data_IF_022986201444
#
_entry.id   IF_022986201444
#
_cell.length_a   1.000
_cell.length_b   1.000
_cell.length_c   1.000
_cell.angle_alpha   90.00
_cell.angle_beta   90.00
_cell.angle_gamma   90.00
#
_symmetry.space_group_name_H-M   'P 1'
#
loop_
_entity.id
_entity.type
_entity.pdbx_description
1 polymer ?
#
# COMPACT_ATOMS: atom_id res chain seq x y z
N UNK A 1 -23.40 -2.80 -25.08
CA UNK A 1 -21.96 -1.99 -24.12
C UNK A 1 -21.06 -2.65 -23.88
N UNK A 2 -19.99 -1.60 -24.75
CA UNK A 2 -18.68 -2.24 -24.47
C UNK A 2 -17.87 -1.53 -23.73
N UNK A 3 -16.89 -2.77 -22.96
CA UNK A 3 -15.54 -2.66 -21.54
C UNK A 3 -15.03 -1.09 -21.93
N UNK A 4 -15.27 -0.27 -20.94
CA UNK A 4 -14.14 1.00 -20.65
C UNK A 4 -13.20 0.72 -19.28
N UNK A 5 -12.10 0.00 -19.79
CA UNK A 5 -11.04 -0.50 -19.16
C UNK A 5 -10.36 0.70 -18.84
N UNK A 6 -10.84 2.04 -18.57
CA UNK A 6 -10.21 3.29 -18.29
C UNK A 6 -10.65 3.28 -16.57
N UNK A 7 -9.57 3.62 -15.84
CA UNK A 7 -9.61 4.17 -14.07
C UNK A 7 -10.63 5.52 -14.17
N UNK A 8 -11.39 5.13 -13.05
CA UNK A 8 -12.17 6.41 -12.46
C UNK A 8 -10.79 7.54 -11.88
N UNK A 9 -11.26 8.92 -12.96
CA UNK A 9 -10.53 10.57 -12.85
C UNK A 9 -10.23 10.38 -11.80
N UNK A 10 -10.59 10.17 -10.53
CA UNK A 10 -10.59 10.41 -8.87
C UNK A 10 -9.73 9.89 -8.98
N UNK A 11 -9.42 8.16 -9.04
CA UNK A 11 -8.47 7.28 -8.39
C UNK A 11 -7.18 7.48 -9.30
N UNK A 12 -7.25 7.93 -11.04
CA UNK A 12 -6.21 7.48 -11.16
C UNK A 12 -5.34 8.67 -11.09
N UNK A 13 -5.91 9.60 -10.37
CA UNK A 13 -4.80 10.85 -9.58
C UNK A 13 -4.22 10.38 -8.24
N UNK A 14 -4.77 9.42 -8.02
CA UNK A 14 -4.08 8.56 -6.81
C UNK A 14 -3.11 7.59 -7.09
N UNK A 15 -3.24 6.75 -8.40
CA UNK A 15 -2.41 6.19 -9.07
C UNK A 15 -1.49 6.87 -9.48
N UNK A 16 -1.29 8.37 -10.12
CA UNK A 16 -0.65 8.84 -10.47
C UNK A 16 0.53 9.33 -9.31
N UNK A 17 0.46 9.76 -8.36
CA UNK A 17 0.88 10.16 -6.93
C UNK A 17 1.51 9.07 -6.34
N UNK A 18 0.84 7.61 -6.43
CA UNK A 18 1.47 6.37 -6.39
C UNK A 18 3.25 6.66 -7.38
N UNK A 19 2.81 6.84 -8.34
CA UNK A 19 3.82 6.29 -9.29
C UNK A 19 4.90 7.44 -9.41
N UNK A 20 4.92 8.45 -9.17
CA UNK A 20 5.23 9.86 -8.41
C UNK A 20 6.33 9.58 -7.09
N UNK A 21 5.78 9.08 -6.10
CA UNK A 21 6.45 8.64 -4.94
C UNK A 21 6.90 7.87 -4.90
N UNK A 22 6.90 6.45 -5.61
CA UNK A 22 7.50 5.24 -5.75
C UNK A 22 9.05 5.51 -6.58
N UNK A 23 8.78 6.52 -7.77
CA UNK A 23 9.79 6.79 -8.44
C UNK A 23 10.66 7.80 -7.47
N UNK A 24 9.99 8.77 -6.47
CA UNK A 24 11.03 9.73 -6.39
C UNK A 24 11.59 9.79 -4.79
N UNK A 25 10.97 8.65 -4.05
CA UNK A 25 10.93 8.47 -2.57
C UNK A 25 11.46 6.94 -2.59
N UNK A 26 10.71 5.74 -3.05
CA UNK A 26 10.85 4.90 -2.77
C UNK A 26 11.96 3.94 -3.51
N UNK A 27 12.41 4.04 -4.68
CA UNK A 27 13.14 3.48 -5.57
C UNK A 27 14.64 3.68 -5.13
N UNK A 28 14.80 5.13 -4.71
CA UNK A 28 16.24 5.49 -3.79
C UNK A 28 17.05 4.65 -2.97
N UNK A 29 15.75 4.49 -2.18
CA UNK A 29 16.14 3.59 -1.12
C UNK A 29 16.73 2.20 -1.86
N UNK A 30 16.58 1.36 -2.60
CA UNK A 30 17.27 -0.18 -3.40
C UNK A 30 18.46 0.15 -2.99
N UNK A 31 19.43 0.94 -3.33
CA UNK A 31 20.80 1.36 -2.92
C UNK A 31 21.15 1.33 -2.11
N UNK A 32 20.49 2.17 -0.71
CA UNK A 32 21.01 2.00 0.77
C UNK A 32 21.50 0.64 1.11
N UNK A 33 22.93 0.81 1.87
CA UNK A 33 23.39 -0.40 2.34
C UNK A 33 23.65 0.17 4.08
N UNK A 34 21.99 -0.43 4.59
CA UNK A 34 21.96 -0.18 6.31
C UNK A 34 21.39 -1.30 6.41
N UNK A 35 21.78 -1.20 8.14
CA UNK A 35 20.64 -2.63 8.56
C UNK A 35 18.75 -2.51 8.69
N UNK A 36 18.61 -3.46 8.82
CA UNK A 36 16.56 -3.32 9.02
C UNK A 36 16.42 -1.87 9.88
N UNK A 37 16.92 -2.03 11.11
CA UNK A 37 16.48 -0.84 11.97
C UNK A 37 16.54 0.44 11.14
N UNK A 38 17.39 0.73 10.78
CA UNK A 38 18.50 1.99 10.02
C UNK A 38 16.90 2.39 8.87
N UNK A 39 16.88 1.67 8.07
CA UNK A 39 15.53 0.70 6.76
C UNK A 39 14.72 1.24 7.31
N UNK A 40 14.17 1.30 8.60
CA UNK A 40 12.79 1.06 8.94
C UNK A 40 12.49 2.56 9.66
N UNK A 41 13.29 3.46 10.20
CA UNK A 41 13.46 4.59 10.72
C UNK A 41 13.59 5.36 8.92
N UNK A 42 14.17 5.14 7.99
CA UNK A 42 14.16 5.85 7.21
C UNK A 42 12.84 5.90 6.44
N UNK A 43 12.38 4.94 6.44
CA UNK A 43 10.54 4.63 5.21
C UNK A 43 9.53 5.00 6.35
N UNK A 44 9.52 5.15 7.89
CA UNK A 44 8.55 5.78 8.55
C UNK A 44 8.10 7.01 8.14
N UNK A 45 8.57 7.96 7.99
CA UNK A 45 7.86 9.10 7.28
C UNK A 45 6.90 9.03 5.82
N UNK A 46 7.65 8.10 4.99
CA UNK A 46 7.44 8.12 4.06
C UNK A 46 5.87 7.17 4.15
N UNK A 47 5.63 6.21 5.05
CA UNK A 47 4.55 5.84 5.58
C UNK A 47 3.58 6.09 5.95
N UNK A 48 3.94 7.97 6.59
CA UNK A 48 2.71 9.01 7.01
C UNK A 48 2.25 9.48 6.12
N UNK A 49 3.23 9.49 5.04
CA UNK A 49 2.93 10.26 3.84
C UNK A 49 1.41 9.43 2.91
N UNK A 50 1.94 8.29 2.90
CA UNK A 50 0.81 7.39 2.77
C UNK A 50 -0.20 7.51 3.40
N UNK A 51 -0.51 7.12 4.57
CA UNK A 51 -1.57 7.35 5.17
C UNK A 51 -2.40 8.45 5.39
N UNK A 52 -1.51 9.79 4.97
CA UNK A 52 -2.50 10.88 4.65
C UNK A 52 -2.74 10.94 3.30
N UNK A 53 -2.58 10.34 2.29
CA UNK A 53 -2.82 9.91 0.83
C UNK A 53 -4.27 9.08 1.08
N UNK A 54 -4.59 8.01 2.40
CA UNK A 54 -5.51 7.18 2.54
C UNK A 54 -5.12 6.15 1.53
N UNK A 55 -3.89 5.66 1.71
CA UNK A 55 -3.25 4.67 0.51
C UNK A 55 -1.97 3.50 1.37
N UNK A 56 -2.52 3.56 2.72
CA UNK A 56 -1.75 2.59 3.80
C UNK A 56 -2.67 1.59 3.63
N UNK A 57 -2.57 0.27 3.33
CA UNK A 57 -3.34 -1.39 3.66
C UNK A 57 -4.43 -0.96 3.43
N UNK A 58 -4.89 -0.87 2.15
CA UNK A 58 -5.98 -0.41 1.52
C UNK A 58 -6.60 -1.84 1.03
N UNK A 59 -5.97 -2.88 1.36
CA UNK A 59 -6.73 -4.40 1.30
C UNK A 59 -7.52 -4.38 2.57
N UNK A 60 -7.55 -3.51 3.77
CA UNK A 60 -7.90 -3.86 4.69
C UNK A 60 -9.36 -2.87 4.81
N UNK A 61 -10.58 -2.98 5.38
CA UNK A 61 -11.82 -2.47 5.62
C UNK A 61 -11.26 -1.10 6.14
N UNK A 62 -11.93 0.05 6.24
CA UNK A 62 -12.06 0.96 7.18
C UNK A 62 -12.03 0.96 8.53
N UNK A 63 -12.89 0.04 9.14
CA UNK A 63 -12.75 -0.13 10.77
C UNK A 63 -11.64 -0.97 11.38
N UNK A 64 -10.92 -1.08 10.41
CA UNK A 64 -9.38 -1.65 10.67
C UNK A 64 -8.35 -0.85 10.20
N UNK A 65 -8.29 0.39 9.28
CA UNK A 65 -7.65 1.33 9.53
C UNK A 65 -6.85 1.34 8.02
N UNK A 66 -7.09 0.97 7.33
CA UNK A 66 -7.49 0.41 5.60
C UNK A 66 -8.39 1.55 4.85
N UNK A 67 -8.62 1.25 3.70
CA UNK A 67 -10.08 1.96 2.91
C UNK A 67 -10.77 1.06 2.39
N UNK A 68 -10.37 -0.01 2.11
CA UNK A 68 -11.41 -1.45 1.50
C UNK A 68 -11.82 -1.02 -0.05
N UNK A 69 -10.34 -0.43 -0.69
CA UNK A 69 -10.97 -0.12 -2.36
C UNK A 69 -11.54 -1.04 -2.86
N UNK A 70 -11.56 -2.34 -2.86
CA UNK A 70 -11.84 -3.44 -3.44
C UNK A 70 -10.98 -4.25 -4.48
N UNK A 71 -11.07 -5.33 -5.12
CA UNK A 71 -9.98 -5.80 -5.62
C UNK A 71 -9.39 -5.34 -6.97
N UNK A 72 -10.19 -4.65 -7.72
CA UNK A 72 -9.59 -3.84 -9.24
C UNK A 72 -8.77 -2.98 -8.62
N UNK A 73 -8.73 -2.01 -7.59
CA UNK A 73 -8.65 -1.09 -7.21
C UNK A 73 -7.01 -1.47 -6.69
N UNK A 74 -7.36 -2.03 -6.02
CA UNK A 74 -5.69 -2.90 -5.19
C UNK A 74 -5.29 -3.23 -6.18
N UNK A 75 -5.64 -4.28 -7.45
CA UNK A 75 -4.97 -4.22 -8.40
C UNK A 75 -3.68 -3.80 -9.22
N UNK A 76 -4.45 -2.84 -9.24
CA UNK A 76 -4.15 -1.19 -9.84
C UNK A 76 -2.84 -0.64 -9.32
N UNK A 77 -2.94 -0.47 -8.04
CA UNK A 77 -2.05 0.01 -6.51
C UNK A 77 -1.10 -1.21 -6.31
N UNK A 78 -0.89 -2.46 -6.25
CA UNK A 78 -0.08 -3.57 -6.34
C UNK A 78 0.96 -3.67 -7.59
N UNK A 79 0.24 -3.24 -8.75
CA UNK A 79 1.14 -3.35 -9.73
C UNK A 79 1.98 -2.10 -9.81
N UNK A 80 2.04 -1.02 -9.41
CA UNK A 80 2.75 -0.12 -9.07
C UNK A 80 4.04 -0.08 -7.84
N UNK A 81 2.81 -0.42 -6.83
CA UNK A 81 3.77 -1.03 -5.17
C UNK A 81 4.89 -2.13 -5.29
N UNK A 82 4.48 -2.84 -6.15
CA UNK A 82 4.89 -4.04 -6.61
C UNK A 82 5.98 -3.96 -7.08
N UNK A 83 6.34 -3.20 -7.66
CA UNK A 83 7.74 -2.55 -9.16
C UNK A 83 9.07 -2.55 -8.01
N UNK A 84 8.77 -2.74 -6.65
CA UNK A 84 10.42 -2.13 -5.83
C UNK A 84 9.60 -3.37 -4.27
N UNK A 85 10.85 -4.05 -4.02
CA UNK A 85 10.64 -4.95 -2.89
C UNK A 85 9.90 -3.94 -1.65
N UNK A 86 10.37 -3.13 -1.34
CA UNK A 86 10.61 -1.69 -0.60
C UNK A 86 8.65 -1.45 -0.63
N UNK A 87 8.33 -1.67 -1.60
CA UNK A 87 6.96 -0.60 -2.23
C UNK A 87 5.90 -1.00 -1.34
N UNK A 88 5.71 -2.84 -0.74
CA UNK A 88 4.70 -3.16 0.00
C UNK A 88 4.63 -2.62 1.21
N UNK A 89 5.80 -2.99 1.91
CA UNK A 89 6.51 -1.96 3.35
C UNK A 89 5.78 -0.86 3.73
N UNK A 90 6.15 -0.06 2.51
CA UNK A 90 5.83 1.48 2.52
C UNK A 90 4.53 1.60 2.59
N UNK A 91 3.66 0.54 2.00
CA UNK A 91 2.41 0.78 1.19
C UNK A 91 1.37 -0.03 2.76
N UNK A 92 2.37 -0.78 3.75
CA UNK A 92 1.54 -1.46 4.90
C UNK A 92 1.10 -2.74 3.78
N UNK A 93 1.36 -3.15 2.69
CA UNK A 93 0.60 -4.55 2.15
C UNK A 93 1.75 -5.87 2.20
N UNK A 94 3.11 -5.55 2.49
CA UNK A 94 3.81 -6.45 2.70
C UNK A 94 3.54 -8.13 3.16
N UNK A 95 4.21 -9.14 2.91
CA UNK A 95 3.78 -10.78 3.14
C UNK A 95 4.67 -10.54 4.11
N UNK A 96 4.40 -11.64 4.99
CA UNK A 96 3.34 -12.18 5.56
C UNK A 96 2.57 -11.57 5.78
N UNK A 97 2.24 -10.29 6.36
CA UNK A 97 1.66 -9.77 7.23
C UNK A 97 0.11 -8.99 6.79
N UNK A 98 -0.04 -8.89 5.31
CA UNK A 98 -1.00 -8.27 4.98
C UNK A 98 -1.95 -9.64 4.86
N UNK A 99 -1.81 -10.71 4.24
CA UNK A 99 -2.28 -12.08 4.82
C UNK A 99 -2.80 -12.22 5.71
N UNK A 100 -1.78 -12.17 6.73
CA UNK A 100 -2.45 -12.44 8.00
C UNK A 100 -3.11 -11.49 9.09
N UNK A 101 -3.25 -10.46 8.45
CA UNK A 101 -4.34 -9.08 8.90
C UNK A 101 -5.45 -9.21 7.97
N UNK A 102 -5.67 -9.75 7.10
CA UNK A 102 -6.95 -10.54 6.28
C UNK A 102 -7.42 -11.46 6.62
N UNK A 103 -6.58 -12.40 7.68
CA UNK A 103 -7.49 -13.52 8.08
C UNK A 103 -8.11 -12.74 9.57
N UNK A 104 -7.47 -12.00 10.08
CA UNK A 104 -8.13 -11.31 11.14
C UNK A 104 -9.28 -10.63 11.43
N UNK A 105 -9.26 -9.95 10.04
CA UNK A 105 -10.29 -9.07 9.90
C UNK A 105 -11.41 -9.86 9.31
N UNK A 106 -11.64 -11.10 8.78
CA UNK A 106 -12.62 -12.12 8.42
C UNK A 106 -13.11 -12.65 9.52
N UNK A 107 -12.06 -13.04 10.08
CA UNK A 107 -12.35 -14.33 11.18
C UNK A 107 -11.91 -14.18 12.12
N UNK A 108 -11.55 -13.30 13.29
CA UNK A 108 -10.77 -13.23 14.21
C UNK A 108 -12.21 -12.28 14.67
N UNK A 109 -12.08 -12.84 16.28
CA UNK A 109 -12.97 -12.05 17.27
C UNK A 109 -12.62 -10.97 17.53
N UNK A 110 -13.54 -9.97 17.90
CA UNK A 110 -13.80 -8.45 18.44
C UNK A 110 -12.55 -8.04 19.09
N UNK A 111 -11.68 -9.53 20.06
CA UNK A 111 -11.00 -8.73 20.68
C UNK A 111 -9.09 -9.35 19.94
N UNK A 112 -9.37 -10.31 18.82
CA UNK A 112 -8.31 -10.44 18.27
C UNK A 112 -8.52 -9.23 17.14
N UNK A 113 -9.74 -8.56 16.68
CA UNK A 113 -8.88 -7.67 16.02
C UNK A 113 -8.08 -6.71 16.04
#
# INVERSE_FOLDING_TARGET
MTWDFSTEPEFEKKLEWMRRFMHDEVYPLEVLDVDEREFMRAIRPLQDEVKRQKLWATHLPPELGGQGYGQVKLGLMHEIEGASIWGPIVFGNQAPDSGNSEILAHFGTEEQK
#
